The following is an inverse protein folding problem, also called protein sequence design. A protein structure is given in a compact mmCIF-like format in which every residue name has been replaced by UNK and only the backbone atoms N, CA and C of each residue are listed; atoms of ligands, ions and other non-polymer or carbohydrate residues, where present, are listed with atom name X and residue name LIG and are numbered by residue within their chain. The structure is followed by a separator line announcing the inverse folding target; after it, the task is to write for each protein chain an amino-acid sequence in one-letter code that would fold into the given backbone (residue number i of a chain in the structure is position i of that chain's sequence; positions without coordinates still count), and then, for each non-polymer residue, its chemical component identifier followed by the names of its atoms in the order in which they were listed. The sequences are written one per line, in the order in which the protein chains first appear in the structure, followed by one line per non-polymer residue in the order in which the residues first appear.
data_IF_226061401382
#
_entry.id   IF_226061401382
#
_cell.length_a   1.000
_cell.length_b   1.000
_cell.length_c   1.000
_cell.angle_alpha   90.00
_cell.angle_beta   90.00
_cell.angle_gamma   90.00
#
_symmetry.space_group_name_H-M   'P 1'
#
loop_
_entity.id
_entity.type
_entity.pdbx_description
1 polymer ?
#
# COMPACT_ATOMS: atom_id res chain seq x y z
N UNK A 1 24.46 -35.56 -2.61
CA UNK A 1 25.35 -35.13 -2.87
C UNK A 1 24.20 -33.45 -3.36
N UNK A 2 24.82 -32.44 -2.79
CA UNK A 2 24.05 -30.97 -2.65
C UNK A 2 24.87 -30.32 -3.30
N UNK A 3 25.38 -30.28 -4.51
CA UNK A 3 26.48 -29.37 -5.57
C UNK A 3 25.45 -28.91 -5.95
N UNK A 4 25.94 -27.07 -5.37
CA UNK A 4 25.00 -26.28 -6.29
C UNK A 4 24.23 -25.47 -5.18
N UNK A 5 23.23 -26.04 -4.61
CA UNK A 5 22.98 -25.33 -3.24
C UNK A 5 23.29 -23.99 -2.99
N UNK A 6 24.45 -23.71 -2.18
CA UNK A 6 25.31 -22.66 -1.96
C UNK A 6 25.24 -21.60 -3.10
N UNK A 7 25.05 -21.93 -4.44
CA UNK A 7 25.09 -20.89 -5.40
C UNK A 7 23.43 -21.03 -6.24
N UNK A 8 22.80 -21.49 -5.41
CA UNK A 8 21.43 -21.47 -6.01
C UNK A 8 20.20 -20.19 -5.55
N UNK A 9 20.05 -19.25 -6.57
CA UNK A 9 19.27 -17.82 -6.27
C UNK A 9 19.24 -17.55 -5.35
N UNK A 10 17.84 -18.08 -4.45
CA UNK A 10 17.41 -18.54 -3.06
C UNK A 10 17.97 -18.63 -2.02
N UNK A 11 19.23 -19.56 -1.77
CA UNK A 11 20.16 -19.11 -1.23
C UNK A 11 21.22 -18.33 -1.05
N UNK A 12 21.42 -17.84 -2.26
CA UNK A 12 22.10 -16.12 -2.05
C UNK A 12 20.94 -15.34 -1.90
N UNK A 13 20.42 -14.92 -2.26
CA UNK A 13 19.30 -14.42 -1.85
C UNK A 13 18.75 -14.21 -0.20
N UNK A 14 19.08 -15.17 0.49
CA UNK A 14 18.84 -15.20 1.57
C UNK A 14 20.24 -14.78 2.66
N UNK A 15 21.17 -15.22 2.39
CA UNK A 15 22.32 -14.54 3.17
C UNK A 15 22.98 -13.79 2.77
N UNK A 16 22.62 -13.05 1.84
CA UNK A 16 23.62 -11.73 1.23
C UNK A 16 22.15 -10.88 0.45
N UNK A 17 21.12 -10.74 0.86
CA UNK A 17 19.71 -10.26 0.19
C UNK A 17 20.30 -8.93 -0.84
N UNK A 18 20.96 -7.93 0.32
CA UNK A 18 21.49 -6.51 -0.91
C UNK A 18 22.07 -6.92 -1.79
N UNK A 19 23.23 -7.77 -1.81
CA UNK A 19 23.92 -7.83 -2.80
C UNK A 19 23.44 -8.77 -4.02
N UNK A 20 22.13 -9.88 -3.81
CA UNK A 20 21.52 -10.15 -4.16
C UNK A 20 20.51 -9.17 -5.17
N UNK A 21 20.12 -8.26 -4.57
CA UNK A 21 19.45 -7.23 -4.85
C UNK A 21 20.15 -6.41 -6.10
N UNK A 22 21.13 -5.64 -5.71
CA UNK A 22 22.20 -5.07 -6.63
C UNK A 22 22.37 -5.81 -7.71
N UNK A 23 22.67 -6.76 -8.16
CA UNK A 23 23.04 -7.74 -9.09
C UNK A 23 22.26 -8.78 -10.43
N UNK A 24 20.77 -8.60 -8.98
CA UNK A 24 19.79 -9.79 -9.66
C UNK A 24 18.59 -9.25 -9.84
N UNK A 25 18.18 -8.88 -8.26
CA UNK A 25 16.92 -8.78 -8.56
C UNK A 25 16.58 -7.42 -8.88
N UNK A 26 17.29 -6.76 -8.65
CA UNK A 26 16.62 -5.26 -9.41
C UNK A 26 16.24 -5.03 -11.03
N UNK A 27 16.75 -6.12 -11.33
CA UNK A 27 16.05 -6.89 -13.01
C UNK A 27 15.03 -7.79 -13.15
N UNK A 28 14.90 -8.11 -11.97
CA UNK A 28 13.31 -9.19 -11.85
C UNK A 28 12.23 -8.06 -11.42
N UNK A 29 11.35 -8.76 -12.53
CA UNK A 29 10.09 -7.94 -12.72
C UNK A 29 9.33 -7.98 -10.99
N UNK A 30 9.20 -6.42 -10.76
CA UNK A 30 8.18 -6.37 -9.43
C UNK A 30 7.56 -6.82 -9.79
N UNK A 31 6.67 -6.49 -10.40
CA UNK A 31 5.09 -7.16 -10.79
C UNK A 31 4.75 -8.42 -10.40
N UNK A 32 5.32 -9.79 -10.56
CA UNK A 32 5.37 -11.14 -10.80
C UNK A 32 5.51 -11.42 -8.73
N UNK A 33 6.58 -9.90 -8.39
CA UNK A 33 6.82 -10.41 -6.59
C UNK A 33 5.73 -9.63 -5.71
N UNK A 34 4.85 -8.99 -6.53
CA UNK A 34 3.69 -8.02 -5.65
C UNK A 34 2.54 -8.31 -5.77
N UNK A 35 2.00 -8.61 -6.70
CA UNK A 35 0.95 -9.38 -7.22
C UNK A 35 0.45 -10.69 -6.97
N UNK A 36 -0.46 -11.10 -7.02
CA UNK A 36 -1.23 -12.56 -6.37
C UNK A 36 -1.03 -13.23 -7.72
N UNK A 37 -0.61 -14.25 -8.05
CA UNK A 37 -0.96 -15.33 -9.12
C UNK A 37 -1.92 -15.68 -9.70
N UNK A 38 -2.24 -15.70 -11.16
CA UNK A 38 -3.57 -16.49 -11.42
C UNK A 38 -3.46 -17.88 -10.54
N UNK A 39 -4.78 -18.51 -10.06
CA UNK A 39 -4.29 -19.28 -8.99
C UNK A 39 -3.69 -19.73 -7.76
N UNK A 40 -3.30 -18.46 -7.41
CA UNK A 40 -2.52 -18.70 -5.90
C UNK A 40 -3.86 -18.51 -4.57
N UNK A 41 -3.30 -18.94 -3.93
CA UNK A 41 -4.21 -18.52 -2.78
C UNK A 41 -3.85 -17.51 -1.92
N UNK A 42 -4.38 -16.74 -1.00
CA UNK A 42 -4.37 -15.39 -0.74
C UNK A 42 -3.92 -15.23 0.77
N UNK A 43 -3.69 -16.68 1.16
CA UNK A 43 -2.30 -17.52 2.47
C UNK A 43 -1.07 -17.19 1.30
N UNK A 44 -0.68 -17.63 0.39
CA UNK A 44 0.04 -18.19 -0.48
C UNK A 44 0.80 -16.23 -0.45
N UNK A 45 0.16 -15.45 -1.07
CA UNK A 45 0.72 -14.35 -1.18
C UNK A 45 0.95 -13.68 -0.09
N UNK A 46 0.34 -13.36 0.55
CA UNK A 46 0.31 -12.80 1.96
C UNK A 46 1.87 -13.28 2.93
N UNK A 47 1.86 -14.64 2.79
CA UNK A 47 3.27 -15.38 3.35
C UNK A 47 4.18 -14.80 2.36
N UNK A 48 4.47 -15.13 1.04
CA UNK A 48 4.98 -13.92 0.18
C UNK A 48 5.80 -13.05 0.05
N UNK A 49 4.27 -11.99 0.48
CA UNK A 49 4.57 -10.41 1.08
C UNK A 49 5.79 -10.50 2.13
N UNK A 50 5.13 -11.06 3.22
CA UNK A 50 5.60 -10.72 4.60
C UNK A 50 6.87 -11.44 4.21
N UNK A 51 7.48 -12.70 3.71
CA UNK A 51 9.11 -12.76 3.67
C UNK A 51 9.88 -11.67 2.67
N UNK A 52 9.57 -10.92 1.81
CA UNK A 52 9.57 -9.87 0.78
C UNK A 52 10.40 -8.90 2.04
N UNK A 53 8.85 -8.57 2.57
CA UNK A 53 8.96 -7.39 3.48
C UNK A 53 10.39 -7.59 4.33
N UNK A 54 10.61 -8.75 5.31
CA UNK A 54 11.70 -8.90 5.79
C UNK A 54 12.97 -8.92 5.00
N UNK A 55 13.11 -9.19 4.08
CA UNK A 55 14.01 -8.94 3.01
C UNK A 55 14.66 -7.49 2.71
N UNK A 56 13.20 -7.03 2.20
CA UNK A 56 13.14 -5.50 2.60
C UNK A 56 14.04 -4.70 3.68
N UNK A 57 13.40 -5.37 4.79
CA UNK A 57 14.20 -4.26 5.89
C UNK A 57 15.30 -5.17 5.99
N UNK A 58 15.92 -6.17 5.62
CA UNK A 58 17.29 -6.18 5.90
C UNK A 58 18.56 -5.66 5.13
N UNK A 59 17.39 -5.63 3.81
CA UNK A 59 18.74 -5.10 3.15
C UNK A 59 18.62 -3.48 3.32
N UNK A 60 17.70 -2.70 3.83
CA UNK A 60 17.48 -1.30 4.45
C UNK A 60 18.64 -0.97 5.25
N UNK A 61 18.91 -1.80 6.53
CA UNK A 61 19.47 -2.26 7.50
C UNK A 61 21.25 -2.37 7.00
N UNK A 62 20.95 -2.71 6.02
CA UNK A 62 22.75 -3.13 5.34
C UNK A 62 23.49 -1.83 4.29
N UNK A 63 21.82 -0.98 3.52
CA UNK A 63 22.21 0.03 2.95
C UNK A 63 22.68 1.32 3.91
N UNK A 64 21.96 1.23 5.08
CA UNK A 64 22.27 2.13 5.92
C UNK A 64 23.45 2.15 6.39
N UNK A 65 24.40 1.02 6.79
CA UNK A 65 25.30 0.44 7.69
C UNK A 65 26.31 1.42 6.31
N UNK A 66 26.42 1.32 5.04
CA UNK A 66 26.99 1.42 3.82
C UNK A 66 27.01 2.94 3.31
N UNK A 67 25.62 3.38 4.02
CA UNK A 67 25.82 5.14 4.13
C UNK A 67 24.65 5.50 2.63
N UNK A 68 24.11 4.70 1.96
CA UNK A 68 23.54 4.93 1.21
C UNK A 68 22.34 5.79 1.17
N UNK A 69 21.91 6.60 0.34
CA UNK A 69 20.96 7.95 0.45
C UNK A 69 19.52 7.41 0.84
N UNK A 70 18.68 8.04 1.74
CA UNK A 70 17.50 7.46 1.88
C UNK A 70 16.20 7.39 0.41
N UNK A 71 16.63 8.07 -0.41
CA UNK A 71 16.13 8.60 -1.74
C UNK A 71 16.67 7.34 -2.37
N UNK A 72 17.85 6.51 -2.40
CA UNK A 72 17.84 5.08 -3.26
C UNK A 72 17.51 3.98 -2.57
N UNK A 73 17.00 3.75 -1.29
CA UNK A 73 16.31 2.64 -0.31
C UNK A 73 15.74 2.09 -1.24
N UNK A 74 16.12 0.63 -1.14
CA UNK A 74 15.00 -0.29 -1.68
C UNK A 74 13.62 -0.28 -0.94
N UNK A 75 12.54 -0.22 -2.06
CA UNK A 75 11.26 -0.29 -1.90
C UNK A 75 10.65 1.06 -1.55
N UNK A 76 11.67 2.00 -1.85
CA UNK A 76 11.18 3.20 -1.56
C UNK A 76 10.35 3.79 -2.73
N UNK A 77 10.18 3.17 -3.75
CA UNK A 77 8.96 3.40 -4.90
C UNK A 77 7.59 3.84 -4.30
N UNK A 78 7.29 3.35 -3.63
CA UNK A 78 5.77 3.93 -2.72
C UNK A 78 5.92 5.82 -3.00
N UNK A 79 6.67 5.97 -2.09
CA UNK A 79 6.90 7.07 -1.42
C UNK A 79 7.20 8.52 -3.01
N UNK A 80 8.08 7.33 -4.02
CA UNK A 80 8.34 8.21 -5.00
C UNK A 80 7.77 8.48 -6.26
N UNK A 81 6.66 7.48 -6.34
CA UNK A 81 5.55 7.55 -6.79
C UNK A 81 4.18 8.17 -6.90
N UNK A 82 3.99 8.67 -5.44
CA UNK A 82 3.14 10.14 -4.81
C UNK A 82 4.03 11.18 -4.76
N UNK A 83 5.65 11.82 -4.42
CA UNK A 83 6.01 12.24 -4.98
C UNK A 83 5.88 13.02 -5.95
N UNK A 84 6.39 12.10 -7.25
CA UNK A 84 5.93 12.45 -8.40
C UNK A 84 4.62 12.98 -8.84
N UNK A 85 3.51 12.34 -8.36
CA UNK A 85 2.12 12.73 -8.84
C UNK A 85 2.01 13.87 -8.36
N UNK A 86 2.18 14.35 -6.82
CA UNK A 86 2.34 15.67 -6.25
C UNK A 86 2.77 16.50 -7.12
N UNK A 87 3.98 16.76 -8.03
CA UNK A 87 4.75 17.14 -8.66
C UNK A 87 4.17 17.89 -9.71
N UNK A 88 3.82 16.77 -10.62
CA UNK A 88 2.87 17.04 -11.52
C UNK A 88 1.63 17.92 -11.65
N UNK A 89 0.53 17.73 -10.32
CA UNK A 89 -0.31 18.43 -9.79
C UNK A 89 -0.18 19.71 -9.48
N UNK A 90 1.17 20.48 -8.63
CA UNK A 90 1.35 21.59 -8.44
C UNK A 90 2.06 22.20 -10.04
N UNK A 91 2.36 21.37 -11.11
CA UNK A 91 3.22 22.12 -12.13
C UNK A 91 1.58 22.69 -13.37
N UNK A 92 0.65 21.66 -12.96
CA UNK A 92 -0.79 21.97 -13.58
C UNK A 92 -1.82 23.76 -12.68
N UNK A 93 -1.66 23.51 -11.89
CA UNK A 93 -2.18 24.71 -11.13
C UNK A 93 -1.30 25.57 -11.63
N UNK A 94 -0.08 25.84 -11.76
CA UNK A 94 0.86 27.14 -12.06
C UNK A 94 0.45 27.38 -13.65
N UNK A 95 -0.33 26.66 -14.41
CA UNK A 95 -0.69 27.05 -15.92
C UNK A 95 -1.87 27.40 -16.15
N UNK A 96 -2.41 27.68 -14.84
CA UNK A 96 -3.82 28.16 -15.19
C UNK A 96 -3.96 29.68 -15.01
N UNK A 97 -3.20 30.43 -14.19
CA UNK A 97 -3.13 31.42 -14.12
C UNK A 97 -2.68 32.61 -14.94
N UNK A 98 -2.89 32.38 -16.69
CA UNK A 98 -2.02 33.44 -17.03
C UNK A 98 -3.07 33.90 -18.51
N UNK A 99 -4.43 34.22 -18.32
CA UNK A 99 -5.39 34.44 -19.05
C UNK A 99 -6.62 34.90 -18.27
N UNK A 100 -6.50 36.72 -18.44
CA UNK A 100 -7.47 37.37 -18.61
C UNK A 100 -8.22 37.91 -17.66
N UNK A 101 -8.54 39.12 -17.32
CA UNK A 101 -9.26 39.78 -16.39
C UNK A 101 -10.67 40.17 -16.91
N UNK A 102 -12.29 40.70 -16.17
CA UNK A 102 -13.04 41.69 -16.19
C UNK A 102 -13.88 41.38 -15.11
N UNK A 103 -13.91 42.96 -14.54
CA UNK A 103 -15.00 42.95 -13.20
C UNK A 103 -16.10 42.78 -13.09
N UNK A 104 -16.68 42.63 -11.99
CA UNK A 104 -17.48 43.29 -10.98
C UNK A 104 -18.00 42.30 -9.63
N UNK A 105 -18.06 42.70 -8.20
CA UNK A 105 -18.43 42.82 -7.23
C UNK A 105 -18.67 41.18 -6.36
N UNK A 106 -18.70 41.03 -5.29
CA UNK A 106 -18.14 40.45 -4.11
C UNK A 106 -19.55 39.83 -3.59
N UNK A 107 -19.24 38.65 -3.50
CA UNK A 107 -20.01 37.68 -2.76
C UNK A 107 -19.17 36.80 -1.89
N UNK A 108 -19.42 36.30 -0.25
CA UNK A 108 -18.58 35.47 0.64
C UNK A 108 -18.01 34.84 0.70
N UNK A 109 -16.73 34.10 0.61
CA UNK A 109 -16.78 33.31 1.95
C UNK A 109 -16.64 31.77 1.14
N UNK A 110 -15.61 31.72 0.19
CA UNK A 110 -14.87 30.08 0.82
C UNK A 110 -13.21 30.07 -0.18
N UNK A 111 -12.48 30.30 0.77
CA UNK A 111 -11.24 29.60 0.72
C UNK A 111 -11.01 28.52 0.45
N UNK A 112 -10.11 28.19 -1.18
CA UNK A 112 -10.12 27.03 -0.76
C UNK A 112 -8.89 26.34 0.05
N UNK A 113 -9.50 25.45 1.33
CA UNK A 113 -8.41 25.30 2.24
C UNK A 113 -7.82 23.85 1.54
N UNK A 114 -6.53 24.06 1.61
CA UNK A 114 -5.45 22.98 1.83
C UNK A 114 -6.08 22.20 2.51
N UNK A 115 -6.32 20.97 1.84
CA UNK A 115 -6.73 19.53 2.40
C UNK A 115 -5.29 19.19 2.83
N UNK A 116 -5.16 19.45 4.71
CA UNK A 116 -3.84 19.36 4.85
C UNK A 116 -4.14 17.50 5.11
N UNK A 117 -3.39 17.06 5.21
CA UNK A 117 -3.15 15.68 5.11
C UNK A 117 -2.82 15.21 6.33
N UNK A 118 -3.89 14.40 7.15
CA UNK A 118 -4.01 14.09 8.55
C UNK A 118 -2.71 13.49 9.30
N UNK A 119 -1.82 14.05 9.89
CA UNK A 119 -0.88 13.12 10.81
C UNK A 119 -1.24 11.36 10.78
N UNK A 120 0.06 10.56 11.08
CA UNK A 120 -0.33 9.66 10.62
C UNK A 120 -1.06 9.16 11.66
N UNK A 121 -1.00 9.78 12.88
CA UNK A 121 -1.65 9.22 14.17
C UNK A 121 -2.74 9.40 13.85
N UNK A 122 -3.40 11.12 13.14
CA UNK A 122 -4.98 11.00 12.82
C UNK A 122 -5.64 10.50 12.04
N UNK A 123 -4.68 9.76 11.33
CA UNK A 123 -5.44 8.97 10.15
C UNK A 123 -5.56 7.66 10.76
N UNK A 124 -4.85 7.43 11.94
CA UNK A 124 -4.91 5.94 12.61
C UNK A 124 -5.94 5.97 13.24
N UNK A 125 -6.07 7.03 14.42
CA UNK A 125 -7.22 7.77 15.32
C UNK A 125 -8.88 7.33 14.29
N UNK A 126 -8.48 7.94 12.67
CA UNK A 126 -9.83 8.27 12.11
C UNK A 126 -10.11 6.68 11.75
N UNK A 127 -9.42 5.87 11.45
CA UNK A 127 -9.54 4.58 11.10
C UNK A 127 -10.19 3.78 12.03
N UNK A 128 -9.54 3.62 13.58
CA UNK A 128 -10.24 3.22 14.64
C UNK A 128 -11.61 3.17 15.06
N UNK A 129 -11.83 4.52 14.67
CA UNK A 129 -13.08 5.32 14.68
C UNK A 129 -14.27 4.85 13.48
N UNK A 130 -13.94 5.00 12.50
CA UNK A 130 -14.02 3.69 11.30
C UNK A 130 -14.67 2.33 12.06
N UNK A 131 -13.39 1.83 12.20
CA UNK A 131 -13.99 0.43 12.51
C UNK A 131 -14.84 0.16 13.58
N UNK A 132 -14.85 1.06 14.54
CA UNK A 132 -16.11 0.83 15.70
C UNK A 132 -17.32 0.68 15.15
N UNK A 133 -17.75 2.14 14.57
CA UNK A 133 -18.80 2.26 14.15
C UNK A 133 -19.46 1.31 12.92
N UNK A 134 -18.32 0.48 12.42
CA UNK A 134 -18.86 -0.33 11.23
C UNK A 134 -18.86 -1.17 12.19
N UNK A 135 -18.28 -2.03 13.34
CA UNK A 135 -18.69 -3.16 14.33
C UNK A 135 -19.86 -3.12 14.75
N UNK A 136 -20.07 -1.89 15.24
CA UNK A 136 -21.85 -1.59 15.99
C UNK A 136 -22.85 -1.40 14.22
N UNK A 137 -22.65 -1.13 13.35
CA UNK A 137 -23.41 -0.99 12.08
C UNK A 137 -23.83 -3.15 11.56
N UNK A 138 -22.54 -3.54 12.38
CA UNK A 138 -22.94 -4.65 11.90
C UNK A 138 -23.28 -5.85 12.14
N UNK A 139 -23.48 -5.29 14.34
CA UNK A 139 -23.55 -6.20 15.14
C UNK A 139 -25.59 -5.67 15.02
N UNK A 140 -25.72 -4.49 14.92
CA UNK A 140 -27.21 -4.04 15.31
C UNK A 140 -27.98 -3.87 13.70
N UNK A 141 -27.05 -5.00 12.77
CA UNK A 141 -27.90 -5.67 11.43
C UNK A 141 -28.21 -4.71 10.68
N UNK A 142 -27.71 -2.84 10.87
CA UNK A 142 -27.72 -1.89 10.18
C UNK A 142 -27.28 -1.88 8.42
N UNK A 143 -26.55 -2.60 7.91
CA UNK A 143 -26.11 -2.13 7.39
C UNK A 143 -26.47 -3.29 6.00
N UNK A 144 -28.29 -3.37 6.04
CA UNK A 144 -28.86 -4.09 5.04
C UNK A 144 -29.13 -3.42 3.53
N UNK A 145 -28.34 -2.18 3.27
CA UNK A 145 -27.71 -1.60 2.06
C UNK A 145 -26.89 -2.38 1.45
N UNK A 146 -26.05 -3.10 2.31
CA UNK A 146 -24.48 -3.93 1.80
C UNK A 146 -24.50 -4.93 1.98
N UNK A 147 -24.82 -5.59 3.04
CA UNK A 147 -25.40 -7.03 3.15
C UNK A 147 -26.48 -7.41 3.88
N UNK A 148 -27.05 -7.93 2.99
CA UNK A 148 -28.48 -8.90 3.07
C UNK A 148 -28.45 -10.15 4.34
N UNK A 149 -28.60 -9.99 5.86
CA UNK A 149 -28.22 -10.48 6.54
C UNK A 149 -29.40 -11.53 6.61
N UNK A 150 -30.61 -11.12 6.38
CA UNK A 150 -31.32 -11.98 6.35
C UNK A 150 -31.35 -13.19 5.05
N UNK A 151 -30.56 -13.45 4.13
CA UNK A 151 -29.99 -14.35 3.18
C UNK A 151 -29.36 -15.31 3.62
N UNK A 152 -27.90 -14.33 4.64
CA UNK A 152 -27.10 -15.44 5.38
C UNK A 152 -27.90 -15.88 6.04
N UNK A 153 -28.62 -15.26 6.94
CA UNK A 153 -29.70 -16.28 8.38
C UNK A 153 -30.17 -17.76 7.42
N UNK A 154 -31.23 -17.60 6.98
CA UNK A 154 -31.91 -18.41 5.88
C UNK A 154 -30.95 -19.59 5.37
N UNK A 155 -29.69 -19.24 5.18
CA UNK A 155 -28.44 -20.28 4.62
C UNK A 155 -28.22 -21.33 5.90
N UNK A 156 -28.71 -21.56 6.93
CA UNK A 156 -28.18 -21.96 8.19
C UNK A 156 -29.24 -23.26 8.36
N UNK A 157 -30.23 -23.90 8.10
CA UNK A 157 -31.07 -25.21 8.10
C UNK A 157 -30.06 -26.45 8.21
N UNK A 158 -28.88 -26.16 7.34
CA UNK A 158 -28.41 -27.33 6.58
C UNK A 158 -26.75 -27.53 7.29
N UNK A 159 -26.38 -26.56 8.53
CA UNK A 159 -25.46 -27.00 9.73
C UNK A 159 -25.28 -27.84 10.99
N UNK A 160 -26.59 -27.68 11.09
CA UNK A 160 -27.16 -28.98 12.12
C UNK A 160 -27.50 -30.50 11.26
N UNK A 161 -26.41 -30.53 11.02
CA UNK A 161 -26.35 -32.06 10.15
C UNK A 161 -25.55 -32.99 11.55
N UNK A 162 -27.25 -34.06 11.74
CA UNK A 162 -27.19 -34.64 12.64
C UNK A 162 -26.35 -36.28 12.58
#
# INVERSE_FOLDING_TARGET
MYDGQYFSEDAMREREPYLHYEYIGKFQDMTGRRMSRPGERWSDTLMRRSEEAMLVAKIRSEQQRLGVPEKDWVGNERLQEEETDEMEEEEEELKVNENGGMAKEPDQGSIPQKKEIPSAEELQDRMEQFTILMQEKFLAGHDTEHVDYAKIDKHDETLDDR
#
